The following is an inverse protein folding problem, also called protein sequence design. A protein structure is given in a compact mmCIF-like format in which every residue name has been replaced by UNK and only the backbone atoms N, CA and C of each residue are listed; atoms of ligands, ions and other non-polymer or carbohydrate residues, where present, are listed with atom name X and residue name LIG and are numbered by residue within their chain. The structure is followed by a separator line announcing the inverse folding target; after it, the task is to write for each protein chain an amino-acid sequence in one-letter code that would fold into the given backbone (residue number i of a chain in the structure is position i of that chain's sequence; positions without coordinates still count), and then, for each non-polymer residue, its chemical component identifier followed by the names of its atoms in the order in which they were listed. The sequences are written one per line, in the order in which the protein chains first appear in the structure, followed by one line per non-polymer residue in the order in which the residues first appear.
data_IF_557187705819
#
_entry.id   IF_557187705819
#
_cell.length_a   1.000
_cell.length_b   1.000
_cell.length_c   1.000
_cell.angle_alpha   90.00
_cell.angle_beta   90.00
_cell.angle_gamma   90.00
#
_symmetry.space_group_name_H-M   'P 1'
#
loop_
_entity.id
_entity.type
_entity.pdbx_description
1 polymer ?
#
# COMPACT_ATOMS: atom_id res chain seq x y z
N UNK A 1 -30.65 -2.26 -6.03
CA UNK A 1 -29.52 -0.67 -5.60
C UNK A 1 -28.70 -0.98 -6.65
N UNK A 2 -27.77 -0.04 -7.22
CA UNK A 2 -26.86 0.11 -8.53
C UNK A 2 -25.79 0.20 -7.43
N UNK A 3 -24.65 -1.07 -7.83
CA UNK A 3 -23.28 -1.37 -6.91
C UNK A 3 -23.00 -0.17 -7.39
N UNK A 4 -22.41 0.52 -6.13
CA UNK A 4 -21.29 1.56 -6.23
C UNK A 4 -19.96 0.95 -6.86
N UNK A 5 -19.44 1.90 -7.63
CA UNK A 5 -18.23 1.46 -8.37
C UNK A 5 -17.27 1.77 -7.60
N UNK A 6 -15.94 0.19 -7.30
CA UNK A 6 -15.02 0.60 -6.56
C UNK A 6 -13.99 1.93 -6.68
N UNK A 7 -13.22 1.96 -5.67
CA UNK A 7 -12.45 2.85 -6.03
C UNK A 7 -11.39 2.27 -6.76
N UNK A 8 -10.49 3.46 -7.32
CA UNK A 8 -9.24 3.16 -8.35
C UNK A 8 -8.17 3.73 -7.09
N UNK A 9 -7.05 3.12 -6.13
CA UNK A 9 -6.17 3.53 -5.67
C UNK A 9 -4.81 3.31 -6.99
N UNK A 10 -4.29 4.35 -6.51
CA UNK A 10 -2.85 4.31 -7.18
C UNK A 10 -1.97 3.20 -6.31
N UNK A 11 -1.57 2.16 -6.82
CA UNK A 11 -0.90 1.51 -5.17
C UNK A 11 0.80 1.94 -5.18
N UNK A 12 1.52 2.45 -4.90
CA UNK A 12 2.54 3.54 -4.71
C UNK A 12 2.97 4.15 -6.16
N UNK A 13 1.73 5.34 -6.31
CA UNK A 13 1.49 5.83 -7.72
C UNK A 13 1.10 5.16 -8.74
N UNK A 14 1.54 4.99 -10.10
CA UNK A 14 1.98 4.38 -11.17
C UNK A 14 3.34 3.51 -11.29
N UNK A 15 3.32 2.48 -10.39
CA UNK A 15 4.54 1.45 -10.79
C UNK A 15 4.83 1.15 -11.94
N UNK A 16 3.68 1.13 -12.70
CA UNK A 16 4.07 -0.02 -14.13
C UNK A 16 5.08 1.41 -14.98
N UNK A 17 4.83 2.99 -14.75
CA UNK A 17 4.87 3.38 -15.41
C UNK A 17 6.40 4.41 -14.95
N UNK A 18 6.78 4.42 -13.25
CA UNK A 18 7.73 5.13 -12.64
C UNK A 18 8.26 4.42 -11.79
N UNK A 19 9.08 4.96 -10.95
CA UNK A 19 10.04 3.84 -9.61
C UNK A 19 8.70 4.28 -8.71
N UNK A 20 8.44 3.43 -8.18
CA UNK A 20 7.71 3.07 -7.07
C UNK A 20 8.06 4.54 -5.83
N UNK A 21 7.15 4.59 -5.07
CA UNK A 21 7.13 5.99 -4.41
C UNK A 21 7.80 7.16 -4.38
N UNK A 22 7.91 7.34 -5.88
CA UNK A 22 8.81 9.06 -6.49
C UNK A 22 7.34 9.57 -6.62
N UNK A 23 8.31 10.84 -6.43
CA UNK A 23 7.42 11.95 -6.77
C UNK A 23 6.39 11.66 -8.27
N UNK A 24 6.98 11.53 -9.14
CA UNK A 24 6.38 11.45 -10.55
C UNK A 24 5.83 10.25 -11.00
N UNK A 25 6.06 9.34 -10.20
CA UNK A 25 4.92 8.06 -9.73
C UNK A 25 3.70 8.65 -9.32
N UNK A 26 3.47 9.05 -8.35
CA UNK A 26 2.45 10.33 -7.55
C UNK A 26 1.28 10.95 -8.41
N UNK A 27 2.44 11.86 -9.09
CA UNK A 27 1.72 12.73 -9.99
C UNK A 27 1.07 12.25 -11.52
N UNK A 28 2.06 11.14 -12.00
CA UNK A 28 1.07 10.20 -13.13
C UNK A 28 -0.24 9.53 -12.66
N UNK A 29 -0.28 9.04 -11.40
CA UNK A 29 -1.55 8.38 -10.86
C UNK A 29 -2.18 9.60 -10.87
N UNK A 30 -2.01 10.64 -9.80
CA UNK A 30 -3.39 11.70 -9.96
C UNK A 30 -3.69 12.60 -11.66
N UNK A 31 -2.73 12.40 -12.43
CA UNK A 31 -3.10 13.09 -13.91
C UNK A 31 -4.28 12.11 -14.83
N UNK A 32 -3.69 10.50 -14.35
CA UNK A 32 -4.79 9.35 -14.72
C UNK A 32 -6.00 8.92 -14.40
N UNK A 33 -6.31 9.89 -13.55
CA UNK A 33 -7.73 10.26 -12.53
C UNK A 33 -7.91 9.67 -11.88
N UNK A 34 -6.97 8.59 -10.93
CA UNK A 34 -7.41 7.71 -9.70
C UNK A 34 -8.15 8.29 -9.16
N UNK A 35 -8.93 7.53 -7.63
CA UNK A 35 -9.36 8.60 -7.09
C UNK A 35 -8.60 8.76 -5.49
N UNK A 36 -7.95 7.69 -5.63
CA UNK A 36 -6.92 7.74 -4.46
C UNK A 36 -5.42 7.57 -4.95
N UNK A 37 -4.27 7.93 -4.05
CA UNK A 37 -2.86 7.21 -4.23
C UNK A 37 -2.62 6.43 -2.83
N UNK A 38 -1.54 5.42 -2.63
CA UNK A 38 -1.79 4.43 -1.68
C UNK A 38 0.36 4.50 -1.79
N UNK A 39 0.46 5.54 -0.51
CA UNK A 39 2.00 5.39 0.04
C UNK A 39 2.24 4.42 1.14
N UNK A 40 3.08 3.47 1.47
CA UNK A 40 4.13 2.77 2.50
C UNK A 40 4.87 3.92 3.36
N UNK A 41 4.66 3.58 4.37
CA UNK A 41 5.46 4.16 5.05
C UNK A 41 6.05 3.91 6.49
N UNK A 42 7.59 3.97 6.55
CA UNK A 42 8.73 3.75 7.36
C UNK A 42 9.08 5.16 7.95
N UNK A 43 10.29 4.47 9.12
CA UNK A 43 10.75 5.36 9.79
C UNK A 43 12.36 6.05 9.56
N UNK A 44 12.79 7.21 9.32
CA UNK A 44 14.08 7.79 9.58
C UNK A 44 14.73 7.57 10.91
N UNK A 45 15.91 7.15 11.29
CA UNK A 45 17.04 7.64 12.60
C UNK A 45 16.39 8.42 13.35
N UNK A 46 16.19 9.64 12.81
CA UNK A 46 15.38 10.67 13.13
C UNK A 46 14.13 11.01 13.93
N UNK A 47 13.06 10.00 12.99
CA UNK A 47 11.89 10.31 13.06
C UNK A 47 11.17 10.76 11.86
N UNK A 48 11.23 11.06 11.21
CA UNK A 48 10.72 11.24 9.63
C UNK A 48 10.09 10.05 8.95
N UNK A 49 8.86 10.35 8.90
CA UNK A 49 7.83 9.23 7.52
C UNK A 49 7.88 9.52 6.49
N UNK A 50 8.96 8.33 5.98
CA UNK A 50 9.37 8.12 4.72
C UNK A 50 8.49 7.22 4.05
N UNK A 51 8.68 7.85 2.62
CA UNK A 51 7.65 6.90 1.84
C UNK A 51 8.30 5.85 1.25
N UNK A 52 8.22 4.70 1.82
CA UNK A 52 9.24 3.29 0.89
C UNK A 52 8.15 2.24 1.48
N UNK A 53 8.10 0.84 0.50
CA UNK A 53 7.58 -0.15 1.02
C UNK A 53 8.43 -0.93 2.07
N UNK A 54 9.40 -1.61 1.65
CA UNK A 54 10.25 -1.82 3.07
C UNK A 54 11.21 -0.54 3.69
N UNK A 55 11.62 -1.36 4.81
CA UNK A 55 12.67 -0.48 5.58
C UNK A 55 14.24 -0.64 4.99
N UNK A 56 14.34 -1.66 3.98
CA UNK A 56 15.34 -2.19 3.43
C UNK A 56 15.32 -1.21 1.89
N UNK A 57 16.46 -0.38 1.77
CA UNK A 57 16.10 0.57 0.42
C UNK A 57 17.51 -0.09 -0.48
N UNK A 58 17.87 -0.98 -0.39
CA UNK A 58 19.38 -1.25 -1.07
C UNK A 58 18.68 -1.85 -2.66
N UNK A 59 17.35 -2.19 -2.84
CA UNK A 59 17.04 -2.89 -4.35
C UNK A 59 16.40 -1.47 -5.11
N UNK A 60 15.34 -0.17 -3.95
CA UNK A 60 14.53 0.53 -4.67
C UNK A 60 15.07 2.10 -4.83
N UNK A 61 16.70 2.02 -4.40
CA UNK A 61 17.42 3.42 -4.65
C UNK A 61 18.78 3.37 -5.11
N UNK A 62 19.27 4.48 -5.06
CA UNK A 62 21.03 4.42 -5.69
C UNK A 62 22.10 4.43 -4.32
N UNK A 63 21.51 3.51 -3.10
CA UNK A 63 22.34 3.67 -1.88
C UNK A 63 23.17 3.05 -2.20
N UNK A 64 23.22 1.38 -3.04
CA UNK A 64 24.12 0.47 -2.85
C UNK A 64 25.49 1.02 -3.62
N UNK A 65 25.38 2.27 -4.58
CA UNK A 65 25.41 3.05 -5.41
C UNK A 65 26.97 4.27 -4.36
N UNK A 66 26.63 4.65 -3.48
CA UNK A 66 27.23 5.47 -2.49
C UNK A 66 27.87 5.31 -2.01
N UNK A 67 29.69 5.51 -1.96
CA UNK A 67 30.40 5.06 -1.27
C UNK A 67 30.64 5.72 0.15
N UNK A 68 29.91 6.87 0.91
CA UNK A 68 29.64 7.47 1.54
C UNK A 68 29.30 6.33 2.83
N UNK A 69 28.33 5.60 2.22
CA UNK A 69 26.93 4.57 2.70
C UNK A 69 27.25 3.15 3.05
N UNK A 70 28.67 2.82 2.15
CA UNK A 70 29.00 1.53 2.12
C UNK A 70 29.01 0.73 3.48
N UNK A 71 29.52 1.43 4.37
CA UNK A 71 29.79 0.78 5.82
C UNK A 71 28.55 0.48 6.35
N UNK A 72 27.34 1.27 5.96
CA UNK A 72 26.04 1.05 6.81
C UNK A 72 25.21 -0.18 6.43
N UNK A 73 25.96 -0.97 5.32
CA UNK A 73 25.52 -2.47 5.08
C UNK A 73 25.48 -3.21 6.29
N UNK A 74 24.24 -4.07 6.84
CA UNK A 74 24.25 -4.69 7.63
C UNK A 74 22.99 -5.27 7.58
N UNK A 75 22.72 -6.60 8.14
CA UNK A 75 21.97 -7.69 8.81
C UNK A 75 21.06 -7.46 9.73
N UNK A 76 19.93 -7.61 9.70
CA UNK A 76 18.42 -7.12 10.32
C UNK A 76 17.77 -8.29 10.10
N UNK A 77 17.02 -8.61 11.74
CA UNK A 77 15.30 -9.29 11.71
C UNK A 77 14.69 -8.49 11.72
N UNK A 78 13.33 -7.88 10.96
CA UNK A 78 12.16 -7.57 10.32
C UNK A 78 11.15 -8.23 10.38
N UNK A 79 10.12 -8.22 11.39
CA UNK A 79 9.00 -9.03 11.42
C UNK A 79 9.16 -10.83 11.47
N UNK A 80 10.54 -11.40 11.66
CA UNK A 80 10.85 -12.69 11.61
C UNK A 80 11.65 -13.16 10.87
N UNK A 81 11.91 -11.87 9.44
CA UNK A 81 12.90 -12.57 8.66
C UNK A 81 14.37 -11.68 8.60
N UNK A 82 15.13 -12.62 8.04
CA UNK A 82 17.01 -12.07 8.00
C UNK A 82 17.00 -11.34 6.38
N UNK A 83 17.01 -10.06 6.76
CA UNK A 83 17.49 -9.24 5.31
C UNK A 83 18.80 -8.64 5.92
N UNK A 84 19.57 -8.29 4.46
CA UNK A 84 20.75 -7.50 4.50
C UNK A 84 20.51 -6.47 3.71
N UNK A 85 21.20 -4.88 3.87
CA UNK A 85 21.09 -3.93 2.91
C UNK A 85 21.05 -2.92 3.71
N UNK A 86 21.35 -1.99 3.45
CA UNK A 86 20.42 -0.40 4.10
C UNK A 86 19.08 -0.06 4.22
N UNK A 87 19.25 0.43 5.70
CA UNK A 87 17.54 0.22 6.35
C UNK A 87 17.74 2.00 6.58
N UNK A 88 16.32 1.87 6.44
CA UNK A 88 15.70 3.72 6.78
C UNK A 88 16.03 4.41 7.87
N UNK A 89 16.17 3.25 8.92
CA UNK A 89 15.90 4.24 10.06
C UNK A 89 17.99 4.01 10.79
N UNK A 90 18.54 3.49 10.00
CA UNK A 90 19.70 3.83 10.37
C UNK A 90 20.39 5.51 9.54
N UNK A 91 19.57 6.12 8.76
CA UNK A 91 19.92 7.04 7.92
C UNK A 91 19.00 8.33 8.64
N UNK A 92 19.57 9.68 8.64
CA UNK A 92 18.36 10.68 8.94
C UNK A 92 18.00 11.16 7.59
N UNK A 93 16.86 11.74 7.47
CA UNK A 93 16.33 12.84 6.82
C UNK A 93 16.97 12.78 5.62
N UNK A 94 17.83 13.75 6.04
CA UNK A 94 19.02 15.06 5.21
C UNK A 94 19.78 14.10 4.52
N UNK A 95 19.81 12.87 4.81
CA UNK A 95 20.95 12.37 4.05
C UNK A 95 19.97 11.03 3.31
N UNK A 96 18.78 11.23 3.48
CA UNK A 96 18.06 9.74 3.04
C UNK A 96 17.63 10.73 1.63
N UNK A 97 17.36 12.26 1.56
CA UNK A 97 16.74 12.53 0.64
C UNK A 97 17.81 13.03 -0.47
N UNK A 98 19.42 12.58 -0.60
CA UNK A 98 20.47 12.92 -1.16
C UNK A 98 20.30 11.28 -2.19
N UNK A 99 19.32 10.52 -1.69
CA UNK A 99 19.60 9.51 -2.35
C UNK A 99 18.53 9.02 -3.71
N UNK A 100 18.40 8.62 -5.10
CA UNK A 100 17.29 8.64 -5.74
C UNK A 100 16.72 6.95 -6.24
N UNK A 101 15.31 7.14 -6.42
CA UNK A 101 14.23 5.93 -6.81
C UNK A 101 15.30 5.29 -7.72
N UNK A 102 14.97 4.27 -7.58
CA UNK A 102 14.93 2.95 -8.55
C UNK A 102 14.20 2.08 -8.73
N UNK A 103 13.55 1.58 -9.87
CA UNK A 103 12.55 0.39 -10.46
C UNK A 103 13.15 -0.88 -9.52
N UNK A 104 12.04 -1.30 -8.66
CA UNK A 104 12.29 -2.66 -7.97
C UNK A 104 12.51 -4.11 -9.30
N UNK A 105 11.20 -3.68 -10.27
CA UNK A 105 11.43 -4.43 -11.06
C UNK A 105 11.98 -4.57 -12.42
N UNK A 106 13.24 -3.87 -12.88
CA UNK A 106 13.54 -3.75 -13.79
C UNK A 106 13.33 -4.71 -14.89
N UNK A 107 13.33 -5.59 -15.03
CA UNK A 107 13.31 -7.01 -16.10
C UNK A 107 11.94 -7.29 -16.46
N UNK A 108 10.69 -6.67 -15.45
CA UNK A 108 9.65 -6.54 -15.87
C UNK A 108 8.98 -5.58 -16.70
N UNK A 109 9.77 -4.17 -15.88
CA UNK A 109 9.25 -2.54 -16.40
C UNK A 109 10.38 -1.78 -16.68
N UNK A 110 11.28 -2.37 -17.91
CA UNK A 110 12.32 -2.11 -18.27
C UNK A 110 12.12 -0.41 -18.67
N UNK A 111 10.94 0.28 -18.97
CA UNK A 111 10.35 1.35 -19.54
C UNK A 111 9.91 2.64 -18.08
N UNK A 112 9.52 1.25 -17.07
CA UNK A 112 10.17 1.99 -15.67
C UNK A 112 11.30 2.56 -15.07
N UNK A 113 12.03 1.50 -15.39
CA UNK A 113 13.82 1.65 -15.26
C UNK A 113 14.14 2.55 -15.99
N UNK A 114 14.04 2.74 -17.31
CA UNK A 114 14.42 4.32 -17.88
C UNK A 114 14.65 5.55 -16.90
N UNK A 115 13.28 5.59 -16.02
CA UNK A 115 13.53 6.68 -14.99
C UNK A 115 14.38 6.54 -13.55
N UNK A 116 15.31 5.60 -13.64
CA UNK A 116 15.79 5.46 -12.72
C UNK A 116 16.85 6.40 -12.11
N UNK A 117 16.97 6.79 -10.97
CA UNK A 117 18.10 7.94 -10.24
C UNK A 117 17.39 9.13 -10.58
N UNK A 118 16.81 9.46 -11.34
CA UNK A 118 16.02 11.20 -11.46
C UNK A 118 14.95 11.79 -10.67
N UNK A 119 14.56 10.84 -9.82
CA UNK A 119 13.46 11.25 -8.80
C UNK A 119 13.88 10.76 -7.46
N UNK A 120 14.22 12.54 -5.77
CA UNK A 120 14.81 11.75 -4.88
C UNK A 120 13.69 10.62 -3.82
N UNK A 121 13.95 10.02 -2.77
CA UNK A 121 13.11 9.49 -2.22
C UNK A 121 12.26 10.84 -1.66
N UNK A 122 10.74 10.33 -1.14
CA UNK A 122 9.91 11.17 -0.86
C UNK A 122 9.60 11.08 0.73
N UNK A 123 8.98 12.46 1.47
CA UNK A 123 8.47 12.17 3.09
C UNK A 123 7.27 12.24 2.62
N UNK A 124 6.59 11.72 4.05
CA UNK A 124 5.00 11.29 3.62
C UNK A 124 4.15 12.78 3.59
N UNK A 125 5.27 13.89 4.05
CA UNK A 125 4.72 15.53 4.14
C UNK A 125 4.30 16.05 2.78
N UNK A 126 5.56 15.30 2.36
CA UNK A 126 5.22 15.94 0.66
C UNK A 126 4.39 15.36 -0.36
N UNK A 127 3.82 14.14 -0.20
CA UNK A 127 3.00 13.48 -0.71
C UNK A 127 1.37 14.00 -0.10
N UNK A 128 1.17 14.43 1.00
CA UNK A 128 0.01 15.09 1.57
C UNK A 128 -0.47 16.46 0.75
N UNK A 129 0.45 17.10 0.63
CA UNK A 129 1.11 18.20 0.11
C UNK A 129 0.49 18.32 -1.44
N UNK A 130 1.56 17.24 -2.14
CA UNK A 130 0.91 16.79 -3.49
C UNK A 130 -0.38 16.38 -3.63
N UNK A 131 -1.11 15.78 -3.11
CA UNK A 131 -2.41 15.22 -3.15
C UNK A 131 -3.68 16.10 -3.07
N UNK A 132 -2.72 17.15 -1.77
CA UNK A 132 -3.83 18.59 -1.36
C UNK A 132 -3.73 19.31 -2.64
N UNK A 133 -3.16 19.77 -3.37
CA UNK A 133 -3.08 20.73 -4.40
C UNK A 133 -3.39 20.06 -5.78
N UNK A 134 -3.44 18.70 -5.84
CA UNK A 134 -3.80 17.99 -7.23
C UNK A 134 -5.43 18.11 -6.73
N UNK A 135 -5.93 17.75 -5.69
CA UNK A 135 -7.47 18.16 -5.46
C UNK A 135 -8.11 19.52 -5.44
N UNK A 136 -7.83 20.31 -5.52
CA UNK A 136 -7.61 21.58 -5.22
C UNK A 136 -7.96 22.11 -6.47
N UNK A 137 -6.31 21.44 -7.51
CA UNK A 137 -6.35 22.08 -9.01
C UNK A 137 -7.77 21.55 -9.70
N UNK A 138 -8.09 19.89 -9.67
CA UNK A 138 -9.14 19.04 -10.05
C UNK A 138 -10.48 19.26 -9.74
N UNK A 139 -10.73 20.14 -8.91
CA UNK A 139 -12.22 20.46 -8.18
C UNK A 139 -12.39 19.37 -7.43
N UNK A 140 -11.70 18.21 -7.39
CA UNK A 140 -12.37 16.97 -6.97
C UNK A 140 -11.53 16.35 -5.53
N UNK A 141 -12.21 15.65 -4.83
CA UNK A 141 -12.13 14.67 -3.06
C UNK A 141 -11.05 13.84 -3.93
N UNK A 142 -9.61 13.91 -3.61
CA UNK A 142 -8.73 12.83 -4.09
C UNK A 142 -8.14 12.21 -2.42
N UNK A 143 -8.08 11.08 -2.46
CA UNK A 143 -7.99 10.19 -0.86
C UNK A 143 -6.52 9.87 -1.43
N UNK A 144 -6.15 9.28 0.39
CA UNK A 144 -4.40 8.84 0.61
C UNK A 144 -5.08 7.85 1.10
N UNK A 145 -4.47 6.80 1.10
CA UNK A 145 -4.65 5.39 1.43
C UNK A 145 -3.15 5.10 1.75
N UNK A 146 -2.51 5.56 3.53
CA UNK A 146 -1.86 5.05 3.93
C UNK A 146 -1.52 3.64 4.34
N UNK A 147 -0.75 3.21 3.82
CA UNK A 147 -0.20 2.37 4.73
C UNK A 147 1.27 2.22 5.73
N UNK A 148 0.87 1.85 7.20
CA UNK A 148 1.65 2.02 8.01
C UNK A 148 2.62 0.51 7.93
N UNK A 149 4.08 0.35 8.04
CA UNK A 149 4.59 -0.57 7.78
C UNK A 149 5.76 -0.97 8.88
N UNK A 150 5.47 -2.42 9.21
CA UNK A 150 6.62 -2.71 10.33
C UNK A 150 6.67 -1.80 11.70
N UNK A 151 5.21 -1.38 11.99
CA UNK A 151 4.81 -0.70 13.22
C UNK A 151 5.23 -1.64 14.40
N UNK A 152 5.70 -3.25 14.81
CA UNK A 152 5.90 -3.33 15.85
C UNK A 152 7.34 -3.53 16.06
N UNK A 153 8.47 -3.64 14.39
CA UNK A 153 9.38 -3.56 14.61
C UNK A 153 10.44 -2.03 15.14
N UNK A 154 9.55 -1.28 14.35
CA UNK A 154 9.54 -0.18 14.53
C UNK A 154 9.58 0.61 16.67
N UNK A 155 8.31 -0.11 16.51
CA UNK A 155 7.90 0.31 18.06
C UNK A 155 9.01 -0.56 19.33
N UNK A 156 9.74 -1.40 18.70
CA UNK A 156 10.74 -2.24 19.47
C UNK A 156 12.17 -2.02 19.26
N UNK A 157 12.44 -0.84 18.36
CA UNK A 157 13.49 0.12 18.49
C UNK A 157 13.03 1.50 18.68
N UNK A 158 11.92 1.80 19.74
CA UNK A 158 11.69 3.00 20.80
C UNK A 158 10.89 3.79 19.80
N UNK A 159 10.56 3.83 18.62
CA UNK A 159 9.59 4.42 17.80
C UNK A 159 7.74 4.74 18.16
N UNK A 160 7.26 6.02 18.52
CA UNK A 160 5.97 5.98 18.85
C UNK A 160 5.66 6.54 17.43
N UNK A 161 5.39 4.95 16.84
CA UNK A 161 4.88 5.13 14.89
C UNK A 161 3.31 6.07 15.60
N UNK A 162 2.90 5.46 16.00
CA UNK A 162 1.25 6.32 16.01
C UNK A 162 1.39 7.84 16.60
N UNK A 163 2.65 7.96 17.37
CA UNK A 163 2.97 9.37 17.66
C UNK A 163 3.13 10.72 16.32
N UNK A 164 4.13 9.75 15.89
CA UNK A 164 5.09 10.60 15.19
C UNK A 164 3.78 10.50 13.37
N UNK A 165 3.17 9.58 13.52
CA UNK A 165 1.86 10.13 12.15
C UNK A 165 1.36 10.65 12.97
N UNK A 166 0.47 10.64 13.54
CA UNK A 166 -0.75 11.82 14.12
C UNK A 166 -0.22 13.11 14.20
N UNK A 167 1.16 13.54 14.75
CA UNK A 167 1.93 14.94 14.59
C UNK A 167 1.79 15.23 13.19
N UNK A 168 2.78 14.19 12.09
CA UNK A 168 2.38 14.53 10.54
C UNK A 168 0.73 14.75 10.20
N UNK A 169 0.18 14.16 10.43
CA UNK A 169 -1.47 14.09 9.77
C UNK A 169 -1.92 15.61 10.46
N UNK A 170 -1.49 15.95 11.42
CA UNK A 170 -2.35 17.12 12.19
C UNK A 170 -1.46 18.16 11.29
N UNK A 171 -0.47 18.24 10.96
CA UNK A 171 0.28 19.56 10.50
C UNK A 171 -0.11 19.62 9.38
N UNK A 172 -0.02 18.18 8.78
CA UNK A 172 -0.46 18.57 6.98
C UNK A 172 -2.20 18.47 7.01
N UNK A 173 -3.19 19.09 8.17
CA UNK A 173 -4.75 19.10 8.20
C UNK A 173 -5.21 17.78 7.45
N UNK A 174 -4.65 16.77 8.07
CA UNK A 174 -5.47 15.07 7.53
C UNK A 174 -6.02 14.80 8.51
N UNK A 175 -5.88 15.27 9.50
CA UNK A 175 -6.46 14.43 11.19
C UNK A 175 -7.54 14.68 11.25
N UNK A 176 -8.61 15.61 10.43
CA UNK A 176 -9.76 16.42 10.75
C UNK A 176 -11.13 15.51 10.15
N UNK A 177 -10.74 14.21 8.81
CA UNK A 177 -11.86 13.89 8.63
C UNK A 177 -12.40 14.96 7.24
N UNK A 178 -11.94 15.82 6.95
CA UNK A 178 -12.39 17.09 5.63
C UNK A 178 -11.31 16.54 4.63
N UNK A 179 -10.66 15.70 4.54
CA UNK A 179 -10.03 14.87 3.19
C UNK A 179 -10.47 13.63 3.70
N UNK A 180 -10.23 12.87 2.48
CA UNK A 180 -10.48 11.44 2.55
C UNK A 180 -9.07 10.27 2.57
N UNK A 181 -9.06 10.10 3.97
CA UNK A 181 -8.01 9.29 4.79
C UNK A 181 -8.39 8.11 4.55
N UNK A 182 -7.74 7.11 4.52
CA UNK A 182 -7.79 5.39 4.77
C UNK A 182 -6.22 5.36 5.52
N UNK A 183 -6.43 4.66 6.42
CA UNK A 183 -5.03 4.26 7.34
C UNK A 183 -5.36 2.71 7.28
N UNK A 184 -4.34 2.05 6.89
CA UNK A 184 -3.85 0.40 6.34
C UNK A 184 -2.82 -0.26 7.10
N UNK A 185 -3.30 -1.27 7.40
CA UNK A 185 -2.16 -1.92 8.24
C UNK A 185 -1.96 -3.41 7.84
N UNK A 186 -0.84 -4.48 7.79
CA UNK A 186 -0.65 -5.63 8.31
C UNK A 186 -0.98 -6.17 9.84
N UNK A 187 -0.85 -4.91 10.59
CA UNK A 187 -0.87 -4.78 12.05
C UNK A 187 -1.90 -3.87 12.66
N UNK A 188 -2.47 -5.02 13.42
CA UNK A 188 -4.03 -4.39 14.13
C UNK A 188 -3.99 -3.55 15.08
N UNK A 189 -2.42 -3.60 15.69
CA UNK A 189 -2.74 -2.45 17.18
C UNK A 189 -2.45 -1.47 16.22
N UNK A 190 -1.45 -1.10 15.47
CA UNK A 190 -1.02 0.25 14.70
C UNK A 190 -2.38 1.07 14.88
N UNK A 191 -3.49 0.22 13.75
CA UNK A 191 -5.07 0.79 13.27
C UNK A 191 -5.36 1.50 14.89
N UNK A 192 -5.40 0.17 15.60
CA UNK A 192 -5.86 1.05 17.17
C UNK A 192 -5.29 2.14 17.40
N UNK A 193 -3.89 2.15 18.04
CA UNK A 193 -3.47 3.36 18.48
C UNK A 193 -3.24 4.37 17.00
N UNK A 194 -3.51 4.21 16.22
CA UNK A 194 -3.95 5.65 15.58
C UNK A 194 -5.32 6.35 16.00
N UNK A 195 -6.12 5.36 16.13
CA UNK A 195 -7.72 5.81 16.09
C UNK A 195 -7.93 6.19 17.39
N UNK A 196 -7.06 5.83 18.76
CA UNK A 196 -6.94 6.66 20.21
C UNK A 196 -6.16 7.57 20.30
N UNK A 197 -5.69 7.77 19.08
CA UNK A 197 -4.75 9.44 18.93
C UNK A 197 -5.85 10.15 18.06
N UNK A 198 -7.05 9.83 18.04
CA UNK A 198 -8.04 10.97 17.46
C UNK A 198 -7.94 10.94 15.80
N UNK A 199 -7.45 10.26 15.43
CA UNK A 199 -7.04 11.02 13.58
C UNK A 199 -8.53 10.21 13.18
N UNK A 200 -9.05 11.08 12.79
CA UNK A 200 -10.67 10.71 11.75
C UNK A 200 -10.31 10.08 10.57
N UNK A 201 -10.27 8.80 9.86
CA UNK A 201 -9.40 8.08 8.88
C UNK A 201 -10.86 7.04 8.61
N UNK A 202 -10.63 6.17 7.81
CA UNK A 202 -11.10 4.87 7.93
C UNK A 202 -9.78 3.66 7.84
N UNK A 203 -10.05 3.14 8.08
CA UNK A 203 -9.28 2.14 9.09
C UNK A 203 -9.35 0.67 8.55
N UNK A 204 -8.44 0.48 7.63
CA UNK A 204 -8.84 -0.88 6.71
C UNK A 204 -7.34 -2.23 7.20
N UNK A 205 -7.68 -3.17 7.70
CA UNK A 205 -7.03 -4.33 7.90
C UNK A 205 -6.34 -4.69 6.69
N UNK A 206 -5.20 -5.02 6.66
CA UNK A 206 -4.62 -5.73 5.45
C UNK A 206 -4.36 -7.15 5.87
N UNK A 207 -4.94 -8.19 5.09
CA UNK A 207 -4.85 -9.68 5.04
C UNK A 207 -4.03 -10.61 3.81
N UNK A 208 -2.85 -10.87 4.50
CA UNK A 208 -2.43 -11.91 3.03
C UNK A 208 -2.82 -13.15 2.99
N UNK A 209 -2.66 -13.75 1.49
CA UNK A 209 -3.85 -15.08 1.25
C UNK A 209 -3.06 -16.41 2.47
N UNK A 210 -1.32 -16.12 2.95
CA UNK A 210 -1.00 -16.89 4.27
C UNK A 210 -0.45 -16.04 4.99
N UNK A 211 -0.28 -17.04 6.30
CA UNK A 211 0.95 -16.45 7.49
C UNK A 211 -0.08 -15.66 8.44
N UNK A 212 0.98 -15.08 9.11
CA UNK A 212 0.36 -14.79 10.57
C UNK A 212 0.65 -12.86 10.63
N UNK A 213 -0.56 -12.12 11.19
CA UNK A 213 0.24 -10.59 11.30
C UNK A 213 1.92 -10.91 12.59
N UNK A 214 2.33 -9.79 12.40
CA UNK A 214 3.78 -10.07 12.76
C UNK A 214 3.61 -9.35 14.27
N UNK A 215 2.66 -8.32 14.80
CA UNK A 215 1.65 -7.83 15.92
C UNK A 215 1.68 -8.99 16.84
N UNK A 216 0.28 -9.85 16.59
CA UNK A 216 0.16 -10.84 16.75
C UNK A 216 0.77 -12.05 16.91
N UNK A 217 2.06 -12.32 16.45
CA UNK A 217 3.16 -13.30 16.59
C UNK A 217 3.70 -12.50 17.91
N UNK A 218 4.39 -11.40 17.60
CA UNK A 218 4.80 -10.37 18.83
C UNK A 218 4.08 -10.92 19.92
N UNK A 219 3.09 -11.23 20.14
CA UNK A 219 1.88 -10.76 21.44
C UNK A 219 1.56 -12.02 21.83
N UNK A 220 1.34 -13.33 20.91
CA UNK A 220 0.82 -14.42 21.28
C UNK A 220 1.63 -15.85 20.64
N UNK A 221 2.88 -15.89 20.57
CA UNK A 221 3.48 -16.62 19.40
C UNK A 221 3.11 -17.80 20.87
N UNK A 222 3.49 -19.15 20.37
CA UNK A 222 2.76 -19.34 18.58
C UNK A 222 1.32 -19.52 18.54
N UNK A 223 0.53 -19.29 19.71
CA UNK A 223 -0.98 -19.65 19.08
C UNK A 223 -1.50 -18.14 18.60
N UNK A 224 -0.77 -17.05 17.37
CA UNK A 224 -1.23 -15.94 16.75
C UNK A 224 -2.43 -16.35 15.43
N UNK A 225 -3.52 -16.15 15.78
CA UNK A 225 -4.12 -16.74 14.59
C UNK A 225 -3.56 -16.48 12.92
N UNK A 226 -3.99 -17.52 12.21
CA UNK A 226 -3.96 -16.72 11.03
C UNK A 226 -4.56 -16.50 10.16
N UNK A 227 -3.63 -15.82 8.66
CA UNK A 227 -5.18 -14.04 7.72
C UNK A 227 -6.06 -15.55 7.94
N UNK A 228 -5.96 -16.93 7.31
CA UNK A 228 -7.66 -17.65 7.30
C UNK A 228 -8.15 -17.72 7.98
N UNK A 229 -7.75 -17.95 9.37
CA UNK A 229 -8.68 -17.76 10.42
C UNK A 229 -8.92 -16.75 10.54
N UNK A 230 -8.56 -15.14 10.07
CA UNK A 230 -9.53 -14.49 10.96
C UNK A 230 -10.21 -13.56 9.42
N UNK A 231 -10.78 -14.60 8.31
CA UNK A 231 -11.87 -14.70 7.37
C UNK A 231 -12.61 -15.51 7.61
N UNK A 232 -12.75 -16.56 8.66
CA UNK A 232 -14.31 -17.44 8.89
C UNK A 232 -14.73 -16.54 9.81
N UNK A 233 -16.01 -16.92 9.69
CA UNK A 233 -17.36 -16.05 10.23
C UNK A 233 -16.66 -15.35 11.92
N UNK A 234 -16.57 -16.25 12.55
CA UNK A 234 -16.26 -15.72 13.65
C UNK A 234 -14.86 -14.48 13.97
N UNK A 235 -13.84 -15.12 12.73
CA UNK A 235 -12.89 -13.85 12.74
C UNK A 235 -13.58 -13.12 12.14
N UNK A 236 -14.30 -12.35 11.38
CA UNK A 236 -14.52 -11.32 10.22
C UNK A 236 -15.60 -10.64 11.66
N UNK A 237 -16.85 -11.43 12.60
CA UNK A 237 -17.66 -10.96 13.28
C UNK A 237 -16.62 -10.09 14.43
N UNK A 238 -15.56 -10.87 14.72
CA UNK A 238 -14.17 -9.77 15.67
C UNK A 238 -13.63 -8.68 14.87
N UNK A 239 -13.13 -8.57 13.86
CA UNK A 239 -13.16 -7.61 12.74
C UNK A 239 -13.72 -6.61 12.77
N UNK A 240 -14.74 -6.71 12.32
CA UNK A 240 -16.04 -5.82 12.59
C UNK A 240 -16.39 -4.64 13.21
N UNK A 241 -15.64 -5.48 14.54
CA UNK A 241 -15.52 -4.84 15.95
C UNK A 241 -14.62 -3.63 16.36
N UNK A 242 -13.55 -3.84 15.33
CA UNK A 242 -12.09 -3.52 15.30
C UNK A 242 -11.94 -2.13 14.20
N UNK A 243 -12.12 -2.82 13.15
CA UNK A 243 -11.74 -2.03 11.82
C UNK A 243 -13.27 -1.53 10.94
N UNK A 244 -12.96 -0.63 10.10
CA UNK A 244 -13.70 -0.03 9.22
C UNK A 244 -13.61 -1.00 7.67
N UNK A 245 -13.00 -2.14 7.55
CA UNK A 245 -12.74 -2.76 6.74
C UNK A 245 -11.59 -3.64 6.68
N UNK A 246 -11.28 -4.15 5.01
CA UNK A 246 -10.21 -5.13 5.00
C UNK A 246 -10.30 -4.91 3.85
N UNK A 247 -8.60 -5.43 3.61
CA UNK A 247 -7.89 -5.40 1.91
C UNK A 247 -6.91 -7.07 2.01
N UNK A 248 -7.43 -7.14 0.96
CA UNK A 248 -6.83 -8.47 1.11
C UNK A 248 -6.19 -9.66 -0.69
N UNK A 249 -5.30 -9.62 -0.36
CA UNK A 249 -4.60 -10.21 -1.52
C UNK A 249 -5.81 -10.92 -2.05
N UNK A 250 -5.43 -10.15 -4.00
CA UNK A 250 -6.69 -10.89 -4.61
C UNK A 250 -6.72 -12.07 -5.13
N UNK A 251 -5.61 -13.31 -4.43
CA UNK A 251 -6.04 -14.61 -4.83
C UNK A 251 -6.80 -15.20 -3.74
N UNK A 252 -6.99 -14.29 -2.45
CA UNK A 252 -8.66 -15.11 -1.57
C UNK A 252 -9.22 -14.71 -2.46
N UNK A 253 -9.65 -13.53 -3.22
CA UNK A 253 -11.03 -12.92 -3.93
C UNK A 253 -11.37 -14.06 -5.05
N UNK A 254 -10.08 -14.19 -5.79
CA UNK A 254 -9.98 -15.24 -6.94
C UNK A 254 -10.37 -16.77 -6.47
N UNK A 255 -10.06 -17.23 -5.31
CA UNK A 255 -10.58 -18.44 -5.03
C UNK A 255 -11.81 -18.56 -4.28
N UNK A 256 -12.10 -17.63 -3.41
CA UNK A 256 -13.31 -17.56 -2.68
C UNK A 256 -13.93 -15.84 -2.98
N UNK A 257 -14.62 -15.70 -3.90
CA UNK A 257 -15.63 -14.96 -3.94
C UNK A 257 -16.50 -14.25 -2.81
N UNK A 258 -16.65 -15.71 -2.38
CA UNK A 258 -17.77 -14.99 -1.40
C UNK A 258 -17.49 -14.48 0.13
N UNK A 259 -15.92 -14.29 0.55
CA UNK A 259 -15.50 -13.99 1.57
C UNK A 259 -15.69 -12.04 1.40
N UNK A 260 -16.46 -11.33 -0.19
CA UNK A 260 -16.45 -9.80 0.21
C UNK A 260 -17.95 -9.90 0.68
N UNK A 261 -18.74 -10.55 0.26
CA UNK A 261 -20.53 -10.79 0.78
C UNK A 261 -20.53 -11.07 2.34
N UNK A 262 -19.16 -11.90 2.56
CA UNK A 262 -19.17 -12.00 4.08
C UNK A 262 -19.07 -10.84 4.96
N UNK A 263 -17.78 -10.30 4.64
CA UNK A 263 -17.42 -8.81 5.29
C UNK A 263 -18.79 -7.83 5.02
N UNK A 264 -19.29 -7.50 3.94
CA UNK A 264 -19.81 -6.81 3.62
C UNK A 264 -21.73 -7.06 5.10
N UNK A 265 -21.68 -7.94 4.92
CA UNK A 265 -23.17 -8.66 5.47
C UNK A 265 -22.44 -8.28 7.23
N UNK A 266 -21.55 -7.87 7.40
CA UNK A 266 -21.17 -7.28 9.47
C UNK A 266 -20.46 -5.89 8.49
N UNK A 267 -20.75 -5.68 7.82
CA UNK A 267 -20.38 -3.99 7.58
C UNK A 267 -19.14 -3.45 7.41
N UNK A 268 -18.12 -4.69 7.09
CA UNK A 268 -17.04 -4.14 6.69
C UNK A 268 -16.59 -3.70 5.20
N UNK A 269 -16.06 -2.36 4.62
CA UNK A 269 -15.60 -2.43 3.52
C UNK A 269 -14.44 -3.46 3.13
N UNK A 270 -14.59 -4.21 1.66
CA UNK A 270 -13.60 -4.61 1.22
C UNK A 270 -12.39 -3.77 0.15
N UNK A 271 -11.35 -4.24 0.14
CA UNK A 271 -10.28 -3.62 -0.69
C UNK A 271 -9.95 -5.40 -1.37
N UNK A 272 -8.41 -5.07 -2.18
CA UNK A 272 -7.93 -5.80 -3.00
C UNK A 272 -6.84 -5.43 -3.35
N UNK A 273 -5.88 -6.01 -3.72
CA UNK A 273 -4.21 -5.80 -3.58
C UNK A 273 -3.89 -6.80 -4.72
N UNK A 274 -2.73 -6.88 -5.92
CA UNK A 274 -2.73 -6.28 -6.37
C UNK A 274 -3.13 -5.99 -7.79
N UNK A 275 -4.14 -5.23 -8.26
CA UNK A 275 -4.27 -5.76 -9.57
C UNK A 275 -3.63 -4.95 -11.03
N UNK A 276 -2.56 -6.12 -11.38
CA UNK A 276 -1.50 -5.81 -12.49
C UNK A 276 -1.55 -6.94 -13.35
N UNK A 277 -1.56 -6.27 -14.94
CA UNK A 277 -1.84 -6.92 -16.17
C UNK A 277 -0.80 -7.80 -16.79
N UNK A 278 0.09 -7.20 -15.87
CA UNK A 278 1.36 -8.57 -16.51
C UNK A 278 1.15 -9.74 -16.03
N UNK A 279 2.04 -10.85 -17.14
CA UNK A 279 1.46 -12.55 -16.59
C UNK A 279 2.18 -12.84 -15.55
N UNK A 280 3.30 -11.82 -15.32
CA UNK A 280 4.41 -12.67 -13.97
C UNK A 280 3.35 -12.48 -12.70
N UNK A 281 2.19 -11.54 -12.65
CA UNK A 281 1.07 -11.37 -11.52
C UNK A 281 -0.31 -11.86 -11.72
N UNK A 282 -0.47 -12.33 -12.98
CA UNK A 282 -2.22 -12.59 -13.06
C UNK A 282 -2.02 -14.40 -12.55
N UNK A 283 -2.99 -14.72 -12.13
CA UNK A 283 -3.67 -16.35 -11.85
C UNK A 283 -3.15 -17.32 -13.13
N UNK A 284 -2.65 -18.14 -13.24
CA UNK A 284 -2.44 -18.99 -14.08
C UNK A 284 -3.53 -19.49 -15.39
N UNK A 285 -4.56 -19.43 -14.68
CA UNK A 285 -5.78 -19.36 -15.99
C UNK A 285 -5.36 -18.51 -16.75
N UNK A 286 -5.47 -16.71 -16.45
CA UNK A 286 -5.14 -15.81 -17.19
C UNK A 286 -4.31 -14.99 -17.55
N UNK A 287 -2.39 -16.29 -17.35
CA UNK A 287 -1.47 -15.75 -17.90
C UNK A 287 -1.59 -16.38 -19.61
N UNK A 288 -0.67 -15.38 -20.65
CA UNK A 288 -1.50 -15.98 -22.33
C UNK A 288 0.21 -15.48 -22.84
N UNK A 289 0.99 -16.46 -22.89
CA UNK A 289 1.82 -16.45 -23.69
C UNK A 289 3.15 -17.06 -22.87
N UNK A 290 4.32 -17.27 -22.82
CA UNK A 290 5.45 -17.07 -21.54
C UNK A 290 6.37 -16.27 -21.16
N UNK A 291 6.08 -15.44 -21.83
CA UNK A 291 6.77 -13.71 -21.28
C UNK A 291 5.96 -12.93 -20.63
N UNK A 292 6.84 -13.38 -19.29
CA UNK A 292 6.64 -12.52 -17.78
C UNK A 292 5.98 -11.12 -17.57
N UNK A 293 6.74 -10.03 -18.29
CA UNK A 293 6.49 -9.09 -18.68
C UNK A 293 5.47 -8.55 -19.51
N UNK A 294 4.88 -9.20 -20.04
CA UNK A 294 3.67 -8.95 -21.67
C UNK A 294 2.60 -9.34 -20.13
N UNK A 295 1.59 -8.47 -21.18
CA UNK A 295 0.36 -8.30 -20.14
C UNK A 295 -0.52 -9.78 -20.96
N UNK A 296 -1.56 -9.99 -19.56
CA UNK A 296 -2.07 -11.56 -19.77
C UNK A 296 -3.82 -10.96 -20.23
N UNK A 297 -4.63 -12.00 -19.81
CA UNK A 297 -5.79 -11.60 -19.71
C UNK A 297 -6.55 -11.02 -18.71
N UNK A 298 -5.81 -10.10 -17.80
CA UNK A 298 -6.02 -9.22 -17.13
C UNK A 298 -7.42 -8.48 -16.89
N UNK A 299 -7.98 -8.14 -18.18
CA UNK A 299 -9.53 -7.80 -18.05
C UNK A 299 -10.26 -8.59 -17.51
N UNK A 300 -10.06 -10.40 -17.76
CA UNK A 300 -11.01 -11.41 -17.36
C UNK A 300 -10.22 -11.59 -15.91
N UNK A 301 -9.21 -11.29 -15.32
CA UNK A 301 -9.00 -11.44 -13.76
C UNK A 301 -9.81 -10.55 -13.30
N UNK A 302 -9.91 -9.21 -13.87
CA UNK A 302 -10.18 -7.95 -13.39
C UNK A 302 -11.64 -8.04 -13.40
N UNK A 303 -12.37 -8.67 -14.04
CA UNK A 303 -14.06 -9.63 -14.08
C UNK A 303 -14.16 -9.77 -13.00
N UNK A 304 -13.48 -10.95 -12.60
CA UNK A 304 -13.56 -11.76 -11.54
C UNK A 304 -13.93 -11.05 -10.28
N UNK A 305 -12.77 -10.25 -10.09
CA UNK A 305 -12.56 -9.34 -8.72
C UNK A 305 -13.73 -8.06 -9.00
N UNK A 306 -14.13 -7.63 -9.78
CA UNK A 306 -15.39 -6.69 -10.02
C UNK A 306 -16.50 -7.18 -9.46
N UNK A 307 -16.77 -8.21 -10.24
CA UNK A 307 -18.21 -9.26 -9.93
C UNK A 307 -18.19 -9.76 -8.64
N UNK A 308 -17.29 -9.76 -7.38
CA UNK A 308 -17.07 -10.19 -6.03
C UNK A 308 -17.48 -9.12 -5.55
N UNK A 309 -17.70 -7.89 -5.77
CA UNK A 309 -17.98 -6.58 -5.67
C UNK A 309 -17.10 -5.64 -4.74
N UNK A 310 -16.14 -5.56 -4.47
CA UNK A 310 -15.06 -5.00 -3.80
C UNK A 310 -15.40 -3.67 -3.81
N UNK A 311 -14.88 -3.17 -2.86
CA UNK A 311 -15.20 -1.53 -2.39
C UNK A 311 -13.52 -0.46 -3.01
N UNK A 312 -12.78 -1.06 -2.68
CA UNK A 312 -11.24 -0.70 -3.39
C UNK A 312 -10.47 -1.36 -3.90
N UNK A 313 -9.97 -0.97 -5.65
CA UNK A 313 -8.67 -1.57 -5.93
C UNK A 313 -7.53 -1.02 -5.91
N UNK A 314 -6.15 -1.97 -5.84
CA UNK A 314 -5.11 -1.12 -5.94
C UNK A 314 -4.33 -1.50 -7.26
N UNK A 315 -3.91 -0.84 -7.93
CA UNK A 315 -3.85 -1.04 -9.12
C UNK A 315 -2.21 -0.23 -9.69
N UNK A 316 -1.44 -1.07 -10.35
CA UNK A 316 -0.12 -0.59 -10.72
C UNK A 316 -0.01 0.36 -11.98
N UNK A 317 -0.91 -0.12 -12.59
CA UNK A 317 -1.21 1.33 -14.07
C UNK A 317 -2.73 1.76 -14.09
N UNK A 318 -3.00 2.52 -13.23
CA UNK A 318 -3.79 3.82 -13.12
C UNK A 318 -4.67 4.14 -14.36
N UNK A 319 -3.78 4.16 -15.59
CA UNK A 319 -4.94 4.26 -16.60
C UNK A 319 -5.55 3.11 -16.93
N UNK A 320 -5.38 1.96 -16.88
CA UNK A 320 -6.18 0.42 -16.79
C UNK A 320 -6.99 0.79 -16.10
N UNK A 321 -6.96 1.02 -14.53
CA UNK A 321 -7.59 0.81 -13.75
C UNK A 321 -8.94 1.79 -13.69
N UNK A 322 -8.45 2.89 -13.91
CA UNK A 322 -9.84 3.75 -14.16
C UNK A 322 -10.71 3.14 -15.48
N UNK A 323 -9.95 2.95 -16.46
CA UNK A 323 -10.81 2.55 -17.91
C UNK A 323 -11.79 1.52 -17.88
N UNK A 324 -10.73 0.35 -16.68
CA UNK A 324 -11.90 -0.61 -16.56
C UNK A 324 -12.79 -0.85 -15.21
N UNK A 325 -12.29 0.01 -14.06
CA UNK A 325 -13.23 0.13 -12.68
C UNK A 325 -13.85 1.11 -12.81
N UNK A 326 -13.90 2.57 -13.70
CA UNK A 326 -13.87 3.78 -13.18
C UNK A 326 -15.68 3.92 -13.66
N UNK A 327 -15.75 2.87 -14.88
CA UNK A 327 -16.96 3.26 -15.53
C UNK A 327 -18.05 2.49 -14.83
N UNK A 328 -19.40 3.16 -14.95
CA UNK A 328 -20.67 2.91 -14.14
C UNK A 328 -21.06 1.86 -14.92
N UNK A 329 -22.45 0.53 -14.14
CA UNK A 329 -22.48 -0.17 -14.62
C UNK A 329 -23.55 -0.18 -15.73
N UNK A 330 -24.10 0.93 -16.04
CA UNK A 330 -24.59 1.51 -17.51
C UNK A 330 -23.54 1.83 -18.23
N UNK A 331 -22.54 1.65 -18.46
CA UNK A 331 -21.23 2.11 -19.18
C UNK A 331 -20.92 0.68 -19.97
N UNK A 332 -21.11 -0.16 -19.66
CA UNK A 332 -20.84 -1.73 -19.67
C UNK A 332 -21.77 -2.58 -20.70
#
# INVERSE_FOLDING_TARGET
MSRRRPLVIGHRGAPGYRPEHSVASYELALDLGVDAVEPDVVFSKDGVAVIRHENEIGSTTDVADRPEFASRRVTKEVDGASHTGWFVEDFTWDELATLRCRERLPLLRARSAAFDGRHPIMRLRELLDLVAAAGEREGRALGVVLEVKHATYFGSLGYDVAGLLAAELQEAAWNSGARQLVIESFEQRILQRMRDRGIRARYIYLLEAEGRAADLVAAQCPDAPTYADQLTADGLDRLAREVDGISLDKRVILEDPGVVADAHRRGLDVYTWTCRPENAFLAPEFQRGTDAASFGDWEAEWRRIADAGVDGVFVDHPDLGVAFFGRSDTDR
#
